data_IF_680098137094
#
_entry.id   IF_680098137094
#
_cell.length_a   1.000
_cell.length_b   1.000
_cell.length_c   1.000
_cell.angle_alpha   90.00
_cell.angle_beta   90.00
_cell.angle_gamma   90.00
#
_symmetry.space_group_name_H-M   'P 1'
#
loop_
_entity.id
_entity.type
_entity.pdbx_description
1 polymer ?
#
# COMPACT_ATOMS: atom_id res chain seq x y z
N UNK A 1 -37.45 -8.74 7.48
CA UNK A 1 -37.05 -9.27 8.02
C UNK A 1 -35.39 -8.95 7.98
N UNK A 2 -34.67 -8.24 9.07
CA UNK A 2 -33.15 -8.07 9.08
C UNK A 2 -33.12 -6.22 8.66
N UNK A 3 -32.83 -5.69 9.97
CA UNK A 3 -32.20 -4.32 9.91
C UNK A 3 -30.38 -4.74 10.29
N UNK A 4 -29.50 -4.24 8.75
CA UNK A 4 -28.67 -4.62 9.02
C UNK A 4 -28.36 -3.89 10.12
N UNK A 5 -27.54 -4.01 11.71
CA UNK A 5 -27.08 -3.21 12.61
C UNK A 5 -26.57 -2.25 12.34
N UNK A 6 -26.37 -1.54 11.59
CA UNK A 6 -25.65 0.27 11.62
C UNK A 6 -26.60 1.42 11.52
N UNK A 7 -26.91 1.94 12.70
CA UNK A 7 -27.89 2.71 13.38
C UNK A 7 -27.86 4.40 12.95
N UNK A 8 -26.20 4.54 11.84
CA UNK A 8 -26.08 5.49 11.87
C UNK A 8 -25.39 5.80 10.21
N UNK A 9 -25.83 6.77 9.86
CA UNK A 9 -24.49 7.29 8.65
C UNK A 9 -23.38 7.07 8.78
N UNK A 10 -22.77 6.32 7.59
CA UNK A 10 -21.65 6.07 7.29
C UNK A 10 -20.95 7.42 5.84
N UNK A 11 -20.29 7.92 6.33
CA UNK A 11 -19.90 9.23 5.23
C UNK A 11 -18.96 8.32 4.60
N UNK A 12 -18.94 8.43 2.95
CA UNK A 12 -18.11 8.20 2.36
C UNK A 12 -17.34 8.87 1.58
N UNK A 13 -16.00 8.78 1.44
CA UNK A 13 -15.39 10.34 1.20
C UNK A 13 -14.76 9.64 0.04
N UNK A 14 -14.97 10.25 -1.38
CA UNK A 14 -14.51 9.95 -2.13
C UNK A 14 -12.81 10.25 -2.66
N UNK A 15 -12.43 11.54 -2.41
CA UNK A 15 -11.34 12.16 -2.22
C UNK A 15 -9.83 11.32 -1.78
N UNK A 16 -9.93 10.75 -0.99
CA UNK A 16 -8.97 9.69 -0.64
C UNK A 16 -9.25 8.35 -1.50
N UNK A 17 -10.28 7.63 -1.81
CA UNK A 17 -10.13 6.99 -3.00
C UNK A 17 -9.07 7.10 -3.52
N UNK A 18 -8.85 7.97 -4.52
CA UNK A 18 -7.89 8.37 -5.57
C UNK A 18 -6.03 8.14 -5.51
N UNK A 19 -6.28 8.51 -3.83
CA UNK A 19 -5.24 7.96 -3.22
C UNK A 19 -4.19 6.35 -3.11
N UNK A 20 -5.30 5.65 -2.75
CA UNK A 20 -5.40 4.41 -2.89
C UNK A 20 -5.34 3.44 -3.95
N UNK A 21 -6.33 4.27 -4.81
CA UNK A 21 -6.46 3.53 -6.55
C UNK A 21 -4.71 3.89 -7.29
N UNK A 22 -4.33 5.37 -7.14
CA UNK A 22 -3.31 5.94 -7.72
C UNK A 22 -2.02 4.75 -7.05
N UNK A 23 -1.96 4.65 -5.59
CA UNK A 23 -0.99 3.59 -4.82
C UNK A 23 -0.97 2.52 -5.48
N UNK A 24 -2.22 1.49 -5.65
CA UNK A 24 -2.25 0.44 -6.43
C UNK A 24 -1.82 0.29 -7.37
N UNK A 25 -2.30 1.21 -8.89
CA UNK A 25 -1.90 1.13 -9.77
C UNK A 25 -0.24 1.62 -10.08
N UNK A 26 0.62 1.61 -8.70
CA UNK A 26 2.02 1.54 -9.05
C UNK A 26 2.83 3.66 -8.61
N UNK A 27 2.00 4.00 -8.68
CA UNK A 27 2.79 5.57 -8.52
C UNK A 27 3.57 5.15 -7.21
N UNK A 28 4.73 6.41 -7.48
CA UNK A 28 6.14 6.36 -6.51
C UNK A 28 5.44 7.01 -5.22
N UNK A 29 6.01 6.53 -4.09
CA UNK A 29 5.75 7.33 -2.97
C UNK A 29 5.99 8.63 -3.05
N UNK A 30 6.90 9.32 -3.44
CA UNK A 30 7.28 10.61 -3.38
C UNK A 30 6.28 11.53 -4.19
N UNK A 31 6.07 11.20 -5.65
CA UNK A 31 4.56 11.57 -6.58
C UNK A 31 3.26 11.66 -5.91
N UNK A 32 3.23 10.61 -4.69
CA UNK A 32 1.82 10.14 -4.13
C UNK A 32 1.83 11.44 -3.23
N UNK A 33 2.92 11.51 -2.58
CA UNK A 33 2.84 12.38 -1.03
C UNK A 33 2.98 13.69 -1.74
N UNK A 34 3.40 14.22 -2.93
CA UNK A 34 3.40 15.38 -3.33
C UNK A 34 2.56 15.91 -3.91
N UNK A 35 1.35 14.65 -4.49
CA UNK A 35 0.34 14.98 -5.06
C UNK A 35 -0.69 15.76 -4.70
N UNK A 36 -0.87 15.71 -2.96
CA UNK A 36 -1.72 16.21 -2.26
C UNK A 36 -1.42 17.18 -0.60
N UNK A 37 -2.00 17.70 -0.79
CA UNK A 37 -1.44 18.34 0.87
C UNK A 37 -2.18 17.63 2.08
N UNK A 38 -1.92 16.38 2.48
CA UNK A 38 -2.27 15.33 3.12
C UNK A 38 -1.28 15.24 4.11
N UNK A 39 -1.23 15.39 5.53
CA UNK A 39 -0.13 15.06 6.48
C UNK A 39 0.72 13.60 5.61
N UNK A 40 1.35 13.45 5.68
CA UNK A 40 2.63 12.03 5.44
C UNK A 40 2.12 10.88 6.54
N UNK A 41 1.90 11.32 7.50
CA UNK A 41 1.18 10.23 8.23
C UNK A 41 -0.56 9.64 8.08
N UNK A 42 -1.22 10.63 7.87
CA UNK A 42 -2.44 10.30 7.29
C UNK A 42 -2.71 9.44 6.02
N UNK A 43 -1.98 10.09 4.97
CA UNK A 43 -1.51 8.84 3.54
C UNK A 43 -0.89 7.71 4.32
N UNK A 44 0.06 7.90 5.14
CA UNK A 44 0.72 5.85 5.41
C UNK A 44 -0.56 5.30 5.89
N UNK A 45 -1.07 5.79 7.19
CA UNK A 45 -2.34 5.44 7.77
C UNK A 45 -3.27 5.01 6.91
N UNK A 46 -3.98 5.47 6.48
CA UNK A 46 -4.66 5.40 4.89
C UNK A 46 -4.41 4.16 3.82
N UNK A 47 -3.22 4.34 3.50
CA UNK A 47 -3.66 3.08 2.68
C UNK A 47 -2.84 1.64 3.60
N UNK A 48 -2.32 1.96 4.74
CA UNK A 48 -1.92 0.83 5.33
C UNK A 48 -3.64 0.56 6.09
N UNK A 49 -4.31 1.38 6.57
CA UNK A 49 -5.74 0.59 6.82
C UNK A 49 -6.40 -0.09 6.15
N UNK A 50 -5.96 0.46 4.90
CA UNK A 50 -6.99 -0.21 3.03
C UNK A 50 -6.46 -1.25 2.92
N UNK A 51 -4.80 -1.62 3.02
CA UNK A 51 -4.31 -3.16 3.35
C UNK A 51 -5.18 -3.94 4.46
N UNK A 52 -4.80 -3.61 5.33
CA UNK A 52 -5.40 -4.50 6.50
C UNK A 52 -7.20 -4.49 6.80
N UNK A 53 -7.72 -3.43 5.50
CA UNK A 53 -9.23 -4.10 5.58
C UNK A 53 -9.10 -5.14 4.11
N UNK A 54 -8.78 -4.87 3.57
CA UNK A 54 -8.61 -6.01 1.86
C UNK A 54 -7.96 -7.53 2.71
N UNK A 55 -7.12 -7.43 3.58
CA UNK A 55 -6.75 -8.47 4.16
C UNK A 55 -7.78 -9.44 4.99
N UNK A 56 -8.60 -8.26 5.51
CA UNK A 56 -10.10 -8.93 6.33
C UNK A 56 -10.72 -9.45 5.82
N UNK A 57 -11.41 -8.83 4.17
CA UNK A 57 -12.41 -9.01 3.41
C UNK A 57 -11.64 -10.40 2.45
N UNK A 58 -10.38 -10.70 2.59
CA UNK A 58 -10.34 -12.04 1.96
C UNK A 58 -10.28 -13.07 2.70
N UNK A 59 -10.45 -12.86 3.87
CA UNK A 59 -10.59 -14.05 5.50
C UNK A 59 -11.88 -14.63 5.66
N UNK A 60 -12.78 -13.47 5.47
CA UNK A 60 -14.45 -13.22 6.18
C UNK A 60 -14.59 -14.27 5.43
N UNK A 61 -16.06 -15.24 6.55
CA UNK A 61 -16.30 -16.64 6.15
C UNK A 61 -18.02 -15.88 5.60
N UNK A 62 -18.35 -16.85 4.49
CA UNK A 62 -19.87 -16.10 3.39
C UNK A 62 -19.72 -15.36 2.50
N UNK A 63 -18.45 -14.42 2.35
CA UNK A 63 -18.32 -13.47 0.92
C UNK A 63 -18.06 -14.62 0.05
N UNK A 64 -17.76 -14.36 -0.81
CA UNK A 64 -18.08 -14.84 -2.71
C UNK A 64 -16.32 -14.55 -2.62
N UNK A 65 -16.29 -15.83 -3.74
CA UNK A 65 -14.56 -16.55 -3.50
C UNK A 65 -13.78 -15.72 -4.50
N UNK A 66 -14.98 -14.62 -5.45
CA UNK A 66 -14.74 -13.85 -6.73
C UNK A 66 -14.39 -12.44 -5.61
N UNK A 67 -14.91 -12.09 -4.91
CA UNK A 67 -14.59 -10.77 -3.94
C UNK A 67 -13.09 -11.21 -3.24
N UNK A 68 -13.13 -12.27 -2.70
CA UNK A 68 -12.06 -12.22 -1.76
C UNK A 68 -10.90 -12.55 -2.89
N UNK A 69 -10.76 -13.13 -4.18
CA UNK A 69 -9.56 -12.74 -5.17
C UNK A 69 -9.59 -11.37 -5.62
N UNK A 70 -10.42 -10.81 -5.89
CA UNK A 70 -10.33 -9.24 -5.99
C UNK A 70 -9.84 -8.72 -4.53
N UNK A 71 -9.50 -9.21 -3.50
CA UNK A 71 -9.28 -8.50 -2.02
C UNK A 71 -7.92 -8.90 -1.97
N UNK A 72 -7.53 -10.33 -2.22
CA UNK A 72 -6.45 -11.11 -2.59
C UNK A 72 -5.51 -10.15 -3.28
N UNK A 73 -5.97 -9.97 -4.56
CA UNK A 73 -4.99 -9.12 -5.75
C UNK A 73 -4.91 -7.64 -5.59
N UNK A 74 -6.02 -7.08 -4.70
CA UNK A 74 -5.26 -5.41 -4.09
C UNK A 74 -4.42 -5.52 -3.22
N UNK A 75 -4.52 -6.46 -2.27
CA UNK A 75 -3.70 -6.55 -1.27
C UNK A 75 -1.87 -6.71 -2.28
N UNK A 76 -1.88 -7.57 -2.76
CA UNK A 76 -0.35 -7.93 -3.52
C UNK A 76 0.15 -6.73 -3.99
N UNK A 77 -1.13 -5.45 -5.47
CA UNK A 77 -0.62 -4.45 -5.55
C UNK A 77 -0.43 -3.28 -5.04
N UNK A 78 -0.62 -3.35 -3.34
CA UNK A 78 -0.87 -2.35 -2.58
C UNK A 78 0.69 -2.39 -1.67
N UNK A 79 1.20 -3.78 -1.58
CA UNK A 79 2.25 -4.63 -0.55
C UNK A 79 3.61 -3.95 -1.13
N UNK A 80 3.79 -2.66 -1.28
CA UNK A 80 4.63 -1.89 -1.41
C UNK A 80 5.54 -1.11 -0.67
N UNK A 81 6.83 -0.71 -0.07
CA UNK A 81 7.32 -0.14 0.52
C UNK A 81 7.05 1.57 0.40
N UNK A 82 6.80 2.58 1.36
CA UNK A 82 6.32 1.86 2.85
C UNK A 82 5.97 0.97 3.64
N UNK A 83 4.80 1.00 3.07
CA UNK A 83 3.61 0.58 3.21
C UNK A 83 3.10 -1.16 3.73
N UNK A 84 4.05 -1.35 3.31
CA UNK A 84 4.36 -3.60 3.35
C UNK A 84 4.71 -3.80 4.76
N UNK A 85 4.08 -4.74 5.24
CA UNK A 85 4.01 -5.42 6.52
C UNK A 85 5.59 -5.36 7.46
N UNK A 86 6.57 -6.10 6.38
CA UNK A 86 7.76 -6.43 6.56
C UNK A 86 8.62 -5.27 6.65
N UNK A 87 8.36 -4.04 6.59
CA UNK A 87 8.88 -2.80 7.17
C UNK A 87 9.28 -2.55 8.82
N UNK A 88 8.37 -3.13 9.60
CA UNK A 88 8.66 -2.90 10.48
C UNK A 88 9.78 -3.95 11.42
N UNK A 89 9.01 -5.10 10.48
CA UNK A 89 10.19 -6.59 11.36
C UNK A 89 11.88 -6.53 10.64
N UNK A 90 12.06 -5.81 9.46
CA UNK A 90 13.04 -5.52 8.49
C UNK A 90 14.03 -4.32 9.38
N UNK A 91 14.06 -3.42 10.36
CA UNK A 91 15.16 -2.46 10.85
C UNK A 91 15.76 -3.80 11.60
N UNK A 92 17.19 -3.83 11.06
CA UNK A 92 18.09 -4.43 11.91
C UNK A 92 18.26 -3.59 13.07
N UNK A 93 18.38 -3.68 14.29
CA UNK A 93 18.75 -2.80 15.74
C UNK A 93 19.59 -2.05 15.95
N UNK A 94 20.42 -1.85 14.78
CA UNK A 94 21.87 -1.11 14.45
C UNK A 94 21.96 0.65 13.77
N UNK A 95 20.20 0.38 13.76
CA UNK A 95 19.69 1.66 12.51
C UNK A 95 19.69 2.70 14.07
N UNK A 96 19.41 2.18 14.75
CA UNK A 96 19.18 2.75 16.51
C UNK A 96 20.42 4.12 16.82
N UNK A 97 21.55 3.87 16.34
CA UNK A 97 22.95 4.57 16.41
C UNK A 97 23.45 5.23 15.46
N UNK A 98 23.25 5.31 14.64
CA UNK A 98 23.21 6.03 13.18
C UNK A 98 22.51 6.77 12.79
N UNK A 99 22.49 8.18 12.70
CA UNK A 99 21.74 8.97 12.23
C UNK A 99 21.15 8.03 10.75
N UNK A 100 19.36 8.81 10.64
CA UNK A 100 19.07 8.41 9.57
C UNK A 100 19.48 8.12 8.22
N UNK A 101 19.40 7.16 7.50
CA UNK A 101 20.55 6.87 6.15
C UNK A 101 19.64 7.62 4.91
N UNK A 102 20.04 8.49 4.44
CA UNK A 102 19.89 9.30 3.46
C UNK A 102 18.73 8.51 2.45
N UNK A 103 17.53 9.02 1.77
CA UNK A 103 16.61 8.06 0.72
C UNK A 103 17.17 7.66 -0.49
N UNK A 104 18.75 8.03 -0.42
CA UNK A 104 19.41 8.12 -1.89
C UNK A 104 19.54 5.82 -2.46
N UNK A 105 19.49 5.63 -1.35
CA UNK A 105 20.01 3.88 -1.74
C UNK A 105 18.89 2.99 -1.97
N UNK A 106 17.64 3.33 -2.40
CA UNK A 106 16.44 2.45 -2.49
C UNK A 106 16.11 2.49 -3.95
N UNK A 107 16.95 3.79 -4.24
CA UNK A 107 16.45 3.88 -5.62
C UNK A 107 17.44 3.21 -6.80
N UNK A 108 18.42 2.62 -6.01
CA UNK A 108 19.60 1.36 -7.28
C UNK A 108 19.33 0.44 -8.13
N UNK A 109 17.94 -0.44 -6.78
CA UNK A 109 17.70 -1.58 -7.28
C UNK A 109 16.66 -1.76 -8.06
N UNK A 110 15.89 -0.75 -8.87
CA UNK A 110 15.14 -0.88 -9.72
C UNK A 110 15.28 -0.86 -11.28
N UNK A 111 16.34 -1.43 -11.19
CA UNK A 111 16.68 -1.69 -12.76
C UNK A 111 15.92 -3.47 -13.12
N UNK A 112 14.97 -2.89 -14.15
CA UNK A 112 14.47 -4.11 -14.59
C UNK A 112 15.18 -4.93 -15.45
N UNK A 113 15.54 -5.94 -15.26
CA UNK A 113 16.57 -7.32 -15.98
C UNK A 113 16.36 -7.32 -17.49
N UNK A 114 15.46 -6.56 -17.91
CA UNK A 114 15.42 -6.29 -19.34
C UNK A 114 16.40 -5.50 -20.49
N UNK A 115 17.30 -5.04 -19.72
CA UNK A 115 18.48 -4.44 -20.79
C UNK A 115 19.45 -4.83 -20.81
N UNK A 116 19.46 -6.07 -20.29
CA UNK A 116 20.79 -6.62 -20.71
C UNK A 116 20.81 -7.92 -21.97
N UNK A 117 20.07 -7.78 -22.64
CA UNK A 117 19.31 -8.67 -23.75
C UNK A 117 19.95 -7.79 -25.00
N UNK A 118 20.02 -6.28 -25.05
CA UNK A 118 20.24 -5.81 -26.18
C UNK A 118 21.39 -5.18 -26.24
N UNK A 119 23.02 -5.61 -25.55
CA UNK A 119 24.15 -5.31 -25.63
C UNK A 119 24.99 -6.73 -26.31
N UNK A 120 24.24 -7.47 -26.54
CA UNK A 120 25.19 -8.85 -27.64
C UNK A 120 24.51 -9.46 -28.54
N UNK A 121 24.72 -8.33 -29.55
CA UNK A 121 24.45 -8.49 -30.76
C UNK A 121 25.13 -7.08 -31.53
#
# INVERSE_FOLDING_TARGET
AGVCGLAFPVGLEAGVCGLVEAWAEGMDWGMLVGSTSLDLGDIYRLLRRSVDLLKQVSNVPYVSEDAKACARAAVRAMDRYPIADDVLMAMPEDVASNGVPEVSLISKSFTTDDELQARTA
#
